data_IF_405684415272
#
_entry.id   IF_405684415272
#
_cell.length_a   1.000
_cell.length_b   1.000
_cell.length_c   1.000
_cell.angle_alpha   90.00
_cell.angle_beta   90.00
_cell.angle_gamma   90.00
#
_symmetry.space_group_name_H-M   'P 1'
#
loop_
_entity.id
_entity.type
_entity.pdbx_description
1 polymer ?
#
# COMPACT_ATOMS: atom_id res chain seq x y z
N UNK A 1 33.90 6.04 -2.05
CA UNK A 1 32.74 7.11 -1.61
C UNK A 1 31.47 6.33 -2.84
N UNK A 2 30.53 6.24 -2.52
CA UNK A 2 29.28 5.54 -3.25
C UNK A 2 29.26 6.71 -4.24
N UNK A 3 29.34 7.23 -5.44
CA UNK A 3 29.04 8.10 -5.96
C UNK A 3 28.55 7.75 -7.24
N UNK A 4 27.97 6.51 -7.50
CA UNK A 4 27.17 6.25 -8.79
C UNK A 4 25.58 5.69 -8.12
N UNK A 5 24.61 5.94 -8.87
CA UNK A 5 23.07 5.26 -8.83
C UNK A 5 23.51 4.09 -8.96
N UNK A 6 22.95 2.51 -7.93
CA UNK A 6 23.18 1.01 -7.54
C UNK A 6 21.81 0.49 -8.62
N UNK A 7 21.19 1.54 -9.54
CA UNK A 7 20.41 0.55 -10.21
C UNK A 7 21.19 0.30 -12.08
N UNK A 8 20.83 -0.63 -12.40
CA UNK A 8 21.83 -1.46 -13.40
C UNK A 8 21.43 -0.69 -14.88
N UNK A 9 22.50 -0.36 -14.98
CA UNK A 9 21.78 0.60 -16.78
C UNK A 9 22.12 2.14 -16.49
N UNK A 10 22.23 2.40 -15.20
CA UNK A 10 22.01 3.94 -14.67
C UNK A 10 22.91 4.22 -14.43
N UNK A 11 23.70 5.33 -15.37
CA UNK A 11 25.15 6.18 -15.40
C UNK A 11 25.14 7.33 -14.32
N UNK A 12 24.11 7.66 -13.84
CA UNK A 12 24.09 9.12 -12.95
C UNK A 12 24.45 8.88 -11.74
N UNK A 13 25.26 10.08 -11.07
CA UNK A 13 25.32 10.15 -9.27
C UNK A 13 24.11 9.89 -8.58
N UNK A 14 24.70 9.19 -7.11
CA UNK A 14 23.97 9.12 -6.07
C UNK A 14 23.48 10.04 -5.56
N UNK A 15 22.66 10.77 -4.93
CA UNK A 15 22.16 11.80 -4.68
C UNK A 15 23.27 12.30 -3.85
N UNK A 16 24.10 11.47 -2.98
CA UNK A 16 24.93 11.42 -2.15
C UNK A 16 26.14 12.10 -2.54
N UNK A 17 26.34 12.04 -3.62
CA UNK A 17 27.65 12.39 -4.73
C UNK A 17 27.21 13.51 -5.65
N UNK A 18 26.23 14.15 -5.12
CA UNK A 18 25.74 15.51 -5.65
C UNK A 18 25.22 16.64 -4.43
N UNK A 19 24.73 17.35 -4.92
CA UNK A 19 24.20 18.42 -4.01
C UNK A 19 22.57 18.11 -3.38
N UNK A 20 22.04 17.41 -4.29
CA UNK A 20 20.46 16.92 -3.79
C UNK A 20 20.41 15.98 -2.98
N UNK A 21 21.36 16.57 -1.90
CA UNK A 21 21.08 15.34 -0.34
C UNK A 21 21.60 13.88 0.01
N UNK A 22 21.34 12.98 0.80
CA UNK A 22 22.28 11.77 1.58
C UNK A 22 21.61 10.58 1.03
N UNK A 23 21.18 10.67 0.20
CA UNK A 23 21.03 9.05 -0.58
C UNK A 23 22.15 8.04 -1.24
N UNK A 24 22.27 7.97 -0.82
CA UNK A 24 23.61 6.98 -1.08
C UNK A 24 24.05 5.83 -2.39
N UNK A 25 22.35 5.45 -2.13
CA UNK A 25 22.10 4.41 -3.28
C UNK A 25 22.03 4.34 -4.59
N UNK A 26 21.03 5.70 -4.88
CA UNK A 26 20.08 6.05 -6.10
C UNK A 26 20.13 7.86 -6.36
N UNK A 27 20.20 7.90 -7.59
CA UNK A 27 20.33 9.12 -8.01
C UNK A 27 18.79 9.51 -7.75
N UNK A 28 18.47 10.93 -8.04
CA UNK A 28 17.10 11.52 -7.57
C UNK A 28 15.87 11.00 -8.59
N UNK A 29 16.18 11.02 -9.64
CA UNK A 29 14.65 10.08 -10.52
C UNK A 29 14.45 8.20 -9.58
N UNK A 30 15.57 7.55 -9.53
CA UNK A 30 15.13 6.09 -9.13
C UNK A 30 14.93 6.60 -7.62
N UNK A 31 15.28 7.17 -6.51
CA UNK A 31 14.85 7.45 -5.20
C UNK A 31 13.44 7.75 -5.16
N UNK A 32 13.02 8.94 -6.02
CA UNK A 32 11.92 9.13 -6.37
C UNK A 32 10.60 8.05 -6.88
N UNK A 33 11.16 7.03 -8.13
CA UNK A 33 10.61 5.85 -8.27
C UNK A 33 10.69 5.00 -7.11
N UNK A 34 11.56 5.02 -6.61
CA UNK A 34 11.43 3.80 -5.39
C UNK A 34 10.65 4.21 -4.11
N UNK A 35 10.66 5.73 -4.01
CA UNK A 35 9.68 6.23 -2.88
C UNK A 35 8.23 5.65 -3.13
N UNK A 36 8.07 6.36 -4.51
CA UNK A 36 6.45 6.00 -5.12
C UNK A 36 6.27 4.37 -5.16
N UNK A 37 7.40 3.20 -5.80
CA UNK A 37 6.87 2.16 -6.06
C UNK A 37 7.22 1.23 -5.14
N UNK A 38 7.99 1.15 -4.22
CA UNK A 38 8.44 0.04 -3.61
C UNK A 38 9.67 -0.79 -4.72
N UNK A 39 10.21 -0.12 -5.59
CA UNK A 39 11.14 -0.40 -6.79
C UNK A 39 11.19 0.22 -7.11
N UNK A 40 12.70 0.26 -7.51
CA UNK A 40 13.49 0.92 -8.69
C UNK A 40 13.65 0.76 -9.99
N UNK A 41 13.23 -0.57 -10.20
CA UNK A 41 12.93 -0.73 -11.94
C UNK A 41 11.60 -0.99 -12.59
N UNK A 42 10.55 -1.40 -10.94
CA UNK A 42 9.08 -1.82 -11.93
C UNK A 42 8.11 -0.73 -11.01
N UNK A 43 7.30 0.29 -11.90
CA UNK A 43 6.07 0.89 -11.52
C UNK A 43 5.45 0.06 -10.71
N UNK A 44 4.46 1.18 -10.35
CA UNK A 44 3.42 0.04 -9.32
C UNK A 44 1.85 -0.66 -10.80
N UNK A 45 1.70 -1.35 -9.85
CA UNK A 45 1.00 -2.39 -10.99
C UNK A 45 -1.01 -0.86 -11.04
N UNK A 46 -1.29 -1.18 -11.98
CA UNK A 46 -2.35 -0.51 -13.01
C UNK A 46 -3.63 -1.29 -12.18
N UNK A 47 -4.82 -0.26 -12.40
CA UNK A 47 -5.81 -0.61 -11.86
C UNK A 47 -6.37 -1.79 -12.73
N UNK A 48 -6.13 -1.60 -14.09
CA UNK A 48 -6.49 -3.17 -15.21
C UNK A 48 -5.80 -4.20 -14.57
N UNK A 49 -4.48 -4.04 -14.69
CA UNK A 49 -3.97 -5.26 -14.37
C UNK A 49 -3.81 -5.88 -13.04
N UNK A 50 -4.49 -5.23 -11.82
CA UNK A 50 -4.89 -5.91 -10.92
C UNK A 50 -6.44 -6.48 -10.11
N UNK A 51 -7.85 -5.89 -11.12
CA UNK A 51 -8.96 -5.76 -11.51
C UNK A 51 -9.24 -7.81 -10.96
N UNK A 52 -9.11 -8.04 -12.33
CA UNK A 52 -8.94 -9.67 -12.24
C UNK A 52 -8.72 -10.60 -10.66
N UNK A 53 -7.45 -9.85 -10.16
CA UNK A 53 -6.65 -10.75 -8.82
C UNK A 53 -7.59 -10.23 -8.24
N UNK A 54 -7.91 -8.93 -8.07
CA UNK A 54 -8.82 -8.68 -6.32
C UNK A 54 -10.41 -9.79 -6.68
N UNK A 55 -11.05 -9.64 -8.08
CA UNK A 55 -12.13 -9.98 -7.49
C UNK A 55 -12.02 -11.99 -7.75
N UNK A 56 -10.87 -12.52 -7.81
CA UNK A 56 -10.21 -14.04 -7.78
C UNK A 56 -9.96 -13.90 -6.29
N UNK A 57 -9.23 -13.11 -5.79
CA UNK A 57 -9.16 -12.80 -4.34
C UNK A 57 -10.26 -12.79 -3.58
N UNK A 58 -10.72 -11.73 -3.57
CA UNK A 58 -12.28 -11.81 -2.51
C UNK A 58 -12.95 -13.00 -2.98
N UNK A 59 -13.45 -13.85 -4.14
CA UNK A 59 -14.42 -14.81 -4.21
C UNK A 59 -13.69 -15.95 -3.89
N UNK A 60 -12.43 -16.01 -3.75
CA UNK A 60 -11.59 -17.49 -2.88
C UNK A 60 -11.81 -16.83 -1.27
N UNK A 61 -12.09 -16.22 -0.71
CA UNK A 61 -11.90 -15.58 0.47
C UNK A 61 -13.60 -16.11 1.09
N UNK A 62 -14.12 -16.09 0.31
CA UNK A 62 -15.74 -16.15 0.53
C UNK A 62 -16.27 -18.00 0.30
N UNK A 63 -15.71 -18.47 -0.23
CA UNK A 63 -15.14 -19.76 -0.58
C UNK A 63 -14.35 -20.86 0.65
N UNK A 64 -13.87 -19.77 1.50
CA UNK A 64 -12.97 -20.17 2.17
C UNK A 64 -13.13 -19.45 3.92
N UNK A 65 -14.66 -18.98 3.80
CA UNK A 65 -14.89 -17.61 5.31
C UNK A 65 -14.98 -18.88 6.10
N UNK A 66 -14.88 -20.64 6.54
CA UNK A 66 -14.86 -21.27 7.50
C UNK A 66 -13.22 -21.69 7.64
N UNK A 67 -12.42 -21.38 6.97
CA UNK A 67 -10.87 -21.57 7.34
C UNK A 67 -10.42 -20.62 7.81
N UNK A 68 -9.99 -21.58 8.91
CA UNK A 68 -9.13 -20.56 10.42
C UNK A 68 -7.91 -19.33 10.13
N UNK A 69 -7.14 -19.70 8.61
CA UNK A 69 -6.08 -18.52 8.38
C UNK A 69 -6.62 -17.42 7.90
N UNK A 70 -7.88 -17.72 7.12
CA UNK A 70 -8.55 -16.61 6.59
C UNK A 70 -9.77 -15.98 7.49
N UNK A 71 -10.10 -16.22 9.05
CA UNK A 71 -10.97 -15.90 9.64
C UNK A 71 -9.83 -15.28 10.24
N UNK A 72 -8.21 -15.90 10.84
CA UNK A 72 -7.34 -15.12 11.94
C UNK A 72 -7.14 -13.80 10.90
N UNK A 73 -6.98 -13.88 9.37
CA UNK A 73 -6.07 -12.44 8.42
C UNK A 73 -7.41 -11.81 8.70
N UNK A 74 -8.23 -12.20 8.51
CA UNK A 74 -9.31 -11.28 8.73
C UNK A 74 -9.92 -10.43 10.38
N UNK A 75 -9.88 -11.38 11.06
CA UNK A 75 -9.58 -10.78 12.24
C UNK A 75 -8.55 -9.70 12.98
N UNK A 76 -7.32 -10.01 12.27
CA UNK A 76 -5.89 -9.41 12.54
C UNK A 76 -6.27 -7.76 12.20
N UNK A 77 -6.54 -7.88 10.75
CA UNK A 77 -7.06 -6.71 9.87
C UNK A 77 -8.36 -5.88 10.48
N UNK A 78 -9.08 -6.57 10.93
CA UNK A 78 -10.33 -5.95 11.77
C UNK A 78 -9.70 -5.16 13.14
N UNK A 79 -8.91 -5.90 13.49
CA UNK A 79 -8.44 -4.92 15.08
C UNK A 79 -7.09 -4.11 14.61
N UNK A 80 -6.60 -4.18 13.62
CA UNK A 80 -5.62 -2.72 12.80
C UNK A 80 -6.77 -1.63 12.64
N UNK A 81 -7.68 -2.11 12.11
CA UNK A 81 -9.44 -1.24 11.98
C UNK A 81 -9.12 -0.12 13.14
N UNK A 82 -9.74 -0.85 14.13
CA UNK A 82 -10.06 -0.77 15.53
C UNK A 82 -9.11 -0.06 16.22
N UNK A 83 -7.74 -0.42 16.63
CA UNK A 83 -6.54 0.09 16.95
C UNK A 83 -6.33 1.21 16.13
N UNK A 84 -6.32 1.87 15.07
CA UNK A 84 -5.59 3.05 14.40
C UNK A 84 -5.78 3.89 15.26
N UNK A 85 -6.39 4.57 16.09
CA UNK A 85 -6.70 6.13 17.43
C UNK A 85 -7.63 6.73 16.23
N UNK A 86 -7.76 7.74 16.61
CA UNK A 86 -8.38 8.70 16.28
C UNK A 86 -8.43 9.06 15.05
N UNK A 87 -9.83 9.27 14.03
CA UNK A 87 -9.89 9.93 12.81
C UNK A 87 -9.07 10.96 12.44
N UNK A 88 -7.82 11.34 12.07
CA UNK A 88 -7.55 12.89 11.47
C UNK A 88 -8.06 13.17 9.97
N UNK A 89 -8.75 14.48 9.60
CA UNK A 89 -8.80 14.69 8.00
C UNK A 89 -7.12 15.05 8.05
N UNK A 90 -7.63 14.95 6.49
CA UNK A 90 -6.07 15.00 5.36
C UNK A 90 -5.04 16.30 5.81
N UNK A 91 -5.74 17.07 5.66
CA UNK A 91 -5.12 18.51 5.55
C UNK A 91 -4.28 18.67 7.53
N UNK A 92 -4.77 17.88 8.74
CA UNK A 92 -4.58 17.79 9.96
C UNK A 92 -3.18 16.81 9.67
N UNK A 93 -2.99 16.14 8.29
CA UNK A 93 -1.45 15.23 8.77
C UNK A 93 -0.48 15.98 8.57
N UNK A 94 -0.35 17.12 8.39
CA UNK A 94 0.99 17.73 8.09
C UNK A 94 2.19 18.28 9.64
N UNK A 95 2.85 17.82 9.61
CA UNK A 95 4.02 17.79 10.93
C UNK A 95 3.84 16.36 11.37
N UNK A 96 3.31 15.50 11.25
CA UNK A 96 2.99 13.85 11.60
C UNK A 96 4.23 13.05 11.72
N UNK A 97 4.56 12.40 11.89
CA UNK A 97 5.44 11.04 11.60
C UNK A 97 4.97 10.15 10.70
N UNK A 98 5.72 9.76 9.42
CA UNK A 98 5.37 8.79 9.03
C UNK A 98 4.33 7.90 9.23
N UNK A 99 4.81 7.10 10.68
CA UNK A 99 3.97 5.94 11.52
C UNK A 99 2.66 6.46 11.93
N UNK A 100 2.51 7.85 12.35
CA UNK A 100 1.12 7.99 12.70
C UNK A 100 0.44 8.15 11.30
N UNK A 101 1.11 9.27 10.22
CA UNK A 101 0.06 9.10 9.07
C UNK A 101 -0.42 7.79 8.82
N UNK A 102 0.59 6.77 8.53
CA UNK A 102 0.06 5.44 8.91
C UNK A 102 -1.19 5.02 9.18
N UNK A 103 -1.63 5.15 10.93
CA UNK A 103 -2.09 4.80 11.61
C UNK A 103 -3.24 5.78 11.61
N UNK A 104 -3.24 7.04 10.69
CA UNK A 104 -4.24 7.77 10.67
C UNK A 104 -4.72 7.53 8.99
N UNK A 105 -4.55 6.58 8.40
CA UNK A 105 -4.85 6.11 6.98
C UNK A 105 -5.58 4.84 6.99
N UNK A 106 -5.17 3.99 8.41
CA UNK A 106 -6.22 3.15 8.89
C UNK A 106 -7.37 3.38 9.77
N UNK A 107 -7.33 4.73 9.91
CA UNK A 107 -8.64 5.17 10.76
C UNK A 107 -9.52 6.02 9.68
N UNK A 108 -9.03 6.29 8.82
CA UNK A 108 -9.84 6.56 7.51
C UNK A 108 -10.60 5.53 6.99
N UNK A 109 -9.90 4.20 6.89
CA UNK A 109 -10.30 2.86 6.32
C UNK A 109 -11.38 2.36 7.26
N UNK A 110 -11.67 2.75 8.81
CA UNK A 110 -12.22 2.07 9.35
C UNK A 110 -13.67 3.12 9.52
N UNK A 111 -13.64 4.79 9.43
CA UNK A 111 -14.32 5.71 9.35
C UNK A 111 -15.34 5.52 8.15
N UNK A 112 -14.89 4.84 6.87
CA UNK A 112 -15.09 4.81 5.75
C UNK A 112 -15.67 3.05 5.51
N UNK A 113 -15.95 2.46 6.91
CA UNK A 113 -16.19 1.05 7.17
C UNK A 113 -15.94 -0.04 5.93
N UNK A 114 -14.80 0.09 5.70
CA UNK A 114 -14.56 -0.57 4.37
C UNK A 114 -14.30 -2.01 5.40
N UNK A 115 -14.84 -3.39 4.56
CA UNK A 115 -14.52 -4.84 5.29
C UNK A 115 -13.41 -5.37 5.14
N UNK A 116 -12.73 -5.61 6.06
CA UNK A 116 -11.29 -6.26 5.98
C UNK A 116 -11.33 -7.62 5.20
N UNK A 117 -12.01 -7.87 4.52
CA UNK A 117 -12.01 -8.91 3.72
C UNK A 117 -11.59 -8.11 2.58
N UNK A 118 -11.99 -7.09 1.62
CA UNK A 118 -11.16 -6.42 1.19
C UNK A 118 -9.61 -6.26 1.31
N UNK A 119 -9.31 -5.83 2.36
CA UNK A 119 -7.75 -5.27 2.99
C UNK A 119 -6.99 -6.56 2.46
N UNK A 120 -7.61 -7.95 3.57
CA UNK A 120 -6.82 -9.17 3.06
C UNK A 120 -6.72 -9.49 1.41
N UNK A 121 -7.96 -9.22 0.79
CA UNK A 121 -8.07 -9.47 -0.57
C UNK A 121 -7.04 -8.40 -1.44
N UNK A 122 -6.82 -7.65 -1.18
CA UNK A 122 -5.75 -7.07 -1.75
C UNK A 122 -4.46 -7.35 -1.52
N UNK A 123 -4.09 -7.92 -0.21
CA UNK A 123 -2.91 -8.23 -0.16
C UNK A 123 -2.67 -9.42 -1.22
N UNK A 124 -3.62 -10.93 -1.34
CA UNK A 124 -4.19 -11.63 -2.19
C UNK A 124 -3.82 -11.40 -3.77
N UNK A 125 -4.26 -10.54 -3.55
CA UNK A 125 -4.21 -9.95 -5.22
C UNK A 125 -2.67 -9.72 -5.81
N UNK A 126 -1.75 -9.14 -4.71
CA UNK A 126 -0.86 -8.82 -4.91
C UNK A 126 0.47 -9.90 -5.09
N UNK A 127 -0.17 -10.91 -4.05
CA UNK A 127 0.74 -12.48 -4.20
C UNK A 127 0.21 -13.12 -5.45
N UNK A 128 -1.08 -12.79 -5.83
CA UNK A 128 -0.92 -13.65 -7.35
C UNK A 128 -0.77 -12.66 -8.32
N UNK A 129 -0.76 -11.44 -8.50
CA UNK A 129 -0.23 -11.04 -9.69
C UNK A 129 1.22 -11.18 -9.51
N UNK A 130 2.21 -10.75 -8.47
CA UNK A 130 3.62 -11.08 -8.33
C UNK A 130 4.06 -12.68 -8.97
N UNK A 131 3.13 -13.46 -8.59
CA UNK A 131 3.61 -14.84 -8.97
C UNK A 131 3.43 -15.28 -10.40
N UNK A 132 2.18 -14.17 -10.97
CA UNK A 132 2.08 -14.37 -12.85
C UNK A 132 2.83 -13.24 -13.94
N UNK A 133 3.48 -12.20 -12.86
CA UNK A 133 4.05 -11.43 -13.37
C UNK A 133 5.89 -11.69 -13.86
N UNK A 134 6.04 -12.27 -14.94
CA UNK A 134 8.01 -12.96 -15.01
C UNK A 134 8.98 -11.43 -14.71
N UNK A 135 8.24 -10.38 -14.75
CA UNK A 135 9.26 -9.09 -14.65
C UNK A 135 8.99 -8.83 -13.46
N UNK A 136 8.27 -9.35 -12.43
CA UNK A 136 7.78 -9.06 -10.63
C UNK A 136 9.57 -8.27 -10.16
N UNK A 137 8.70 -7.63 -9.66
CA UNK A 137 10.14 -7.25 -8.06
C UNK A 137 10.13 -8.12 -6.89
N UNK A 138 10.64 -8.91 -6.67
CA UNK A 138 10.00 -10.01 -5.60
C UNK A 138 10.76 -9.80 -4.15
N UNK A 139 11.56 -8.66 -4.34
CA UNK A 139 11.44 -7.81 -2.73
C UNK A 139 10.18 -7.38 -1.98
N UNK A 140 9.87 -8.04 -0.98
CA UNK A 140 9.01 -7.38 -0.18
C UNK A 140 8.62 -6.28 0.23
N UNK A 141 9.53 -5.40 -0.16
CA UNK A 141 9.29 -3.77 -0.41
C UNK A 141 8.77 -3.50 -1.45
N UNK A 142 8.96 -4.17 -2.61
CA UNK A 142 7.45 -3.84 -3.61
C UNK A 142 6.36 -4.12 -3.23
N UNK A 143 6.28 -5.86 -2.59
CA UNK A 143 4.96 -6.21 -2.45
C UNK A 143 4.18 -5.08 -1.56
N UNK A 144 4.63 -5.00 -0.30
CA UNK A 144 4.47 -4.30 0.73
C UNK A 144 3.96 -2.93 0.27
N UNK A 145 4.74 -2.21 -0.83
CA UNK A 145 4.11 -0.94 -1.28
C UNK A 145 3.14 -1.20 -2.30
N UNK A 146 2.96 -1.92 -2.74
CA UNK A 146 1.78 -2.41 -4.12
C UNK A 146 0.49 -2.28 -3.19
N UNK A 147 0.34 -3.53 -2.48
CA UNK A 147 -0.67 -3.86 -1.54
C UNK A 147 -1.15 -2.35 -0.35
N UNK A 148 -0.27 -1.74 0.03
CA UNK A 148 -0.40 -0.71 0.57
C UNK A 148 -0.75 0.41 -0.23
N UNK A 149 -0.74 0.48 -1.33
CA UNK A 149 -1.14 1.57 -2.61
C UNK A 149 -3.01 0.90 -2.79
N UNK A 150 -3.23 -0.25 -2.48
CA UNK A 150 -4.44 -0.77 -3.00
C UNK A 150 -5.57 -0.32 -1.48
N UNK A 151 -4.48 -0.52 -0.71
CA UNK A 151 -5.40 -0.19 0.82
C UNK A 151 -6.14 0.99 1.27
N UNK A 152 -4.52 1.85 0.73
CA UNK A 152 -4.87 3.41 1.02
C UNK A 152 -5.90 4.52 -0.23
N UNK A 153 -6.20 3.56 -1.16
CA UNK A 153 -6.96 3.92 -2.46
C UNK A 153 -8.22 3.98 -1.69
N UNK A 154 -9.05 2.86 -0.89
CA UNK A 154 -10.29 2.18 -1.01
C UNK A 154 -10.65 3.46 -0.06
N UNK A 155 -10.26 4.22 0.91
CA UNK A 155 -10.70 5.75 1.36
C UNK A 155 -9.49 6.57 1.06
N UNK A 156 -9.41 6.64 0.07
CA UNK A 156 -8.33 8.15 0.11
C UNK A 156 -9.36 9.46 -0.11
N UNK A 157 -8.97 10.09 0.40
CA UNK A 157 -9.59 11.94 0.17
C UNK A 157 -10.54 12.09 1.66
N UNK A 158 -10.10 13.60 1.59
CA UNK A 158 -10.83 14.22 2.96
C UNK A 158 -11.80 15.58 1.62
N UNK A 159 -13.20 15.16 1.56
CA UNK A 159 -14.41 16.11 1.16
C UNK A 159 -14.84 17.26 2.04
N UNK A 160 -14.65 18.60 2.02
CA UNK A 160 -15.15 18.96 3.00
C UNK A 160 -15.67 20.39 2.13
N UNK A 161 -17.00 20.39 2.64
CA UNK A 161 -17.55 21.90 2.13
C UNK A 161 -18.51 22.60 3.09
N UNK A 162 -18.37 23.82 3.05
CA UNK A 162 -18.79 25.01 4.28
C UNK A 162 -19.80 25.93 3.34
N UNK A 163 -20.76 26.05 3.97
CA UNK A 163 -21.87 26.92 3.18
C UNK A 163 -23.12 25.92 2.41
N UNK A 164 -24.48 27.06 2.28
CA UNK A 164 -25.10 26.38 1.31
C UNK A 164 -25.33 26.98 -0.43
N UNK A 165 -26.02 26.06 -1.35
CA UNK A 165 -25.79 26.82 -2.65
C UNK A 165 -24.31 27.21 -3.50
N UNK A 166 -24.61 28.19 -4.36
CA UNK A 166 -23.75 28.34 -5.31
C UNK A 166 -22.40 28.64 -4.31
N UNK A 167 -22.53 29.13 -3.22
CA UNK A 167 -21.53 29.93 -2.54
C UNK A 167 -20.92 29.07 -1.63
N UNK A 168 -20.67 27.77 -1.77
CA UNK A 168 -20.24 27.11 -1.10
C UNK A 168 -18.66 26.50 -1.50
N UNK A 169 -17.96 26.46 -0.53
CA UNK A 169 -16.37 26.66 -0.54
C UNK A 169 -16.03 25.03 -0.53
N UNK A 170 -15.28 24.37 -1.38
CA UNK A 170 -14.83 22.46 -1.22
C UNK A 170 -13.39 22.55 -1.64
N UNK A 171 -13.07 21.78 -0.07
CA UNK A 171 -11.80 21.72 0.35
C UNK A 171 -11.67 20.39 0.00
N UNK A 172 -10.69 19.68 -0.93
CA UNK A 172 -9.96 18.67 -1.13
C UNK A 172 -8.96 17.93 -1.30
N UNK A 173 -8.65 17.26 -0.30
CA UNK A 173 -7.00 17.18 -0.11
C UNK A 173 -7.09 15.44 -0.03
N UNK A 174 -6.49 15.03 -0.96
CA UNK A 174 -5.36 13.58 -0.72
C UNK A 174 -4.59 13.51 -0.18
N UNK A 175 -4.40 12.72 0.58
CA UNK A 175 -3.28 12.64 1.12
C UNK A 175 -1.93 11.51 -0.04
N UNK A 176 -0.53 11.84 -0.34
CA UNK A 176 0.25 11.54 -1.01
C UNK A 176 0.33 9.84 -0.94
N UNK A 177 0.70 9.19 -1.88
CA UNK A 177 0.26 8.12 -1.68
C UNK A 177 1.70 7.16 -2.03
N UNK A 178 2.72 7.51 -1.29
CA UNK A 178 4.64 7.63 -1.57
C UNK A 178 5.09 7.49 0.11
N UNK A 179 6.30 6.95 -0.27
CA UNK A 179 7.16 6.93 0.83
C UNK A 179 6.87 5.84 2.22
N UNK A 180 7.37 6.30 2.96
CA UNK A 180 7.24 5.76 4.35
C UNK A 180 6.14 5.15 5.20
N UNK A 181 4.78 6.07 4.99
CA UNK A 181 3.74 5.84 5.43
C UNK A 181 3.12 4.90 4.42
N UNK A 182 3.57 4.44 3.17
CA UNK A 182 3.06 3.11 2.90
C UNK A 182 3.59 2.07 3.09
N UNK A 183 4.64 2.06 3.57
CA UNK A 183 5.88 0.86 4.25
C UNK A 183 5.59 0.55 5.73
N UNK A 184 5.45 1.58 6.15
CA UNK A 184 4.38 1.10 7.40
C UNK A 184 3.16 0.44 7.15
N UNK A 185 1.97 0.88 6.53
CA UNK A 185 1.30 0.35 6.17
C UNK A 185 0.91 -0.94 5.94
N UNK A 186 2.35 -1.27 4.65
CA UNK A 186 2.18 -2.56 3.95
C UNK A 186 2.83 -3.47 4.77
N UNK A 187 4.01 -2.88 5.94
CA UNK A 187 4.27 -3.76 6.60
C UNK A 187 3.24 -4.53 7.88
N UNK A 188 2.50 -3.79 8.63
CA UNK A 188 1.35 -4.23 9.27
C UNK A 188 0.65 -5.16 8.31
N UNK A 189 0.16 -4.78 6.99
CA UNK A 189 -0.90 -5.45 6.20
C UNK A 189 0.02 -7.08 6.65
N UNK A 190 1.29 -6.64 5.97
CA UNK A 190 1.94 -8.34 5.51
C UNK A 190 2.05 -8.96 6.93
N UNK A 191 2.09 -8.58 8.00
CA UNK A 191 2.09 -9.53 9.52
C UNK A 191 0.57 -9.48 10.00
N UNK A 192 -0.24 -9.26 9.01
CA UNK A 192 -1.80 -9.48 9.33
C UNK A 192 -2.13 -10.48 8.53
N UNK A 193 -1.40 -10.68 7.40
CA UNK A 193 -1.59 -11.45 6.49
C UNK A 193 -0.59 -13.06 6.28
N UNK A 194 0.77 -12.58 6.93
CA UNK A 194 2.14 -13.70 6.61
C UNK A 194 1.26 -15.15 7.17
N UNK A 195 0.53 -15.82 8.00
CA UNK A 195 -0.04 -16.90 8.48
C UNK A 195 -0.98 -17.66 7.51
N UNK A 196 -1.60 -16.36 6.86
CA UNK A 196 -2.99 -16.73 5.72
C UNK A 196 -1.61 -17.21 4.39
N UNK A 197 -0.95 -16.79 4.16
CA UNK A 197 0.12 -16.46 3.04
C UNK A 197 0.88 -17.85 3.17
N UNK A 198 1.31 -18.14 4.45
CA UNK A 198 2.05 -19.34 4.64
C UNK A 198 1.51 -20.93 4.66
N UNK A 199 0.06 -20.69 5.19
CA UNK A 199 -0.50 -22.07 4.83
C UNK A 199 -1.43 -22.05 3.82
N UNK A 200 -2.00 -21.32 3.28
CA UNK A 200 -2.87 -21.23 2.08
C UNK A 200 -2.45 -19.99 0.48
N UNK A 201 -1.02 -20.00 0.69
CA UNK A 201 -0.39 -19.24 -0.95
C UNK A 201 -0.49 -20.00 -1.73
N UNK A 202 -0.60 -21.31 -1.99
CA UNK A 202 -0.45 -22.24 -2.92
C UNK A 202 -1.80 -22.12 -3.67
N UNK A 203 -2.57 -22.52 -2.46
CA UNK A 203 -4.06 -22.45 -2.81
C UNK A 203 -4.97 -21.40 -3.62
N UNK A 204 -4.88 -20.30 -2.53
CA UNK A 204 -5.10 -19.13 -3.63
C UNK A 204 -4.52 -18.95 -4.76
N UNK A 205 -3.77 -19.67 -5.14
CA UNK A 205 -2.91 -18.97 -6.28
C UNK A 205 -3.04 -20.32 -7.36
N UNK A 206 -3.92 -21.20 -7.49
CA UNK A 206 -4.16 -22.14 -8.55
C UNK A 206 -5.19 -21.96 -8.93
N UNK A 207 -6.31 -20.62 -8.79
CA UNK A 207 -7.36 -20.52 -8.89
C UNK A 207 -7.87 -20.42 -11.01
N UNK A 208 -6.74 -20.74 -11.71
CA UNK A 208 -7.12 -21.13 -12.85
C UNK A 208 -6.54 -22.22 -13.87
#
# INVERSE_FOLDING_TARGET
>A
MFSRCRVVGCSKHARAGTEDGLDTRFCRPHADHYSRHGSPYRPSYGAREIAPYRDAAMAWLEAQEDDTYVRNAVDRVATLLRTSGQFKEAFRLRGLSPQDRAKAAWARLRRAAVDPRRVVAAWLAIEMIIRDDPQADLKAEFKRVQAAKLVHRMASGTHKRWGEGASATELHVYPRSRGRVLRHMGEALETACELLVQHRGRSVVRTR
#
